data_IF_920579391787
#
_entry.id   IF_920579391787
#
_cell.length_a   1.000
_cell.length_b   1.000
_cell.length_c   1.000
_cell.angle_alpha   90.00
_cell.angle_beta   90.00
_cell.angle_gamma   90.00
#
_symmetry.space_group_name_H-M   'P 1'
#
loop_
_entity.id
_entity.type
_entity.pdbx_description
1 polymer ?
#
# COMPACT_ATOMS: atom_id res chain seq x y z
N UNK A 1 -13.09 -24.31 -6.88
CA UNK A 1 -11.82 -22.90 -7.00
C UNK A 1 -11.04 -22.29 -6.38
N UNK A 2 -9.71 -23.86 -6.23
CA UNK A 2 -9.34 -23.74 -4.81
C UNK A 2 -7.47 -22.13 -4.95
N UNK A 3 -8.56 -21.15 -4.74
CA UNK A 3 -7.87 -19.96 -4.48
C UNK A 3 -6.56 -20.30 -2.98
N UNK A 4 -5.39 -20.31 -3.31
CA UNK A 4 -4.53 -20.12 -1.73
C UNK A 4 -5.37 -19.08 -1.07
N UNK A 5 -4.62 -19.99 -0.11
CA UNK A 5 -5.02 -18.83 1.69
C UNK A 5 -4.10 -17.55 1.02
N UNK A 6 -4.53 -16.47 1.13
CA UNK A 6 -4.49 -15.02 1.75
C UNK A 6 -4.56 -13.99 2.09
N UNK A 7 -3.69 -13.60 3.19
CA UNK A 7 -4.55 -13.20 4.44
C UNK A 7 -3.74 -11.62 4.34
N UNK A 8 -4.28 -10.60 4.35
CA UNK A 8 -3.60 -9.08 4.37
C UNK A 8 -4.24 -8.24 5.66
N UNK A 9 -3.41 -7.91 7.26
CA UNK A 9 -4.55 -6.86 7.43
C UNK A 9 -3.72 -5.30 7.28
N UNK A 10 -4.90 -4.36 7.48
CA UNK A 10 -4.97 -3.25 6.94
C UNK A 10 -5.68 -2.25 8.05
N UNK A 11 -4.85 -1.45 8.05
CA UNK A 11 -5.31 0.17 8.59
C UNK A 11 -5.14 1.41 8.05
N UNK A 12 -6.26 1.94 8.45
CA UNK A 12 -6.33 3.54 7.57
C UNK A 12 -5.61 4.47 8.72
N UNK A 13 -4.80 4.81 7.85
CA UNK A 13 -4.00 6.20 8.49
C UNK A 13 -4.53 7.42 8.12
N UNK A 14 -4.65 7.95 7.11
CA UNK A 14 -5.69 8.94 6.86
C UNK A 14 -6.59 9.23 5.80
N UNK A 15 -7.69 9.44 5.56
CA UNK A 15 -8.71 10.15 4.88
C UNK A 15 -8.11 11.52 4.21
N UNK A 16 -8.41 11.69 2.59
CA UNK A 16 -7.64 13.23 2.71
C UNK A 16 -8.23 13.15 1.19
N UNK A 17 -8.61 14.44 0.50
CA UNK A 17 -9.05 14.55 -1.26
C UNK A 17 -9.19 13.00 -1.89
N UNK A 18 -10.48 12.38 -1.25
CA UNK A 18 -11.18 11.51 -1.81
C UNK A 18 -10.47 10.32 -1.60
N UNK A 19 -8.85 10.28 -1.31
CA UNK A 19 -7.98 9.38 -1.42
C UNK A 19 -7.83 8.45 0.06
N UNK A 20 -7.62 7.22 0.47
CA UNK A 20 -7.23 6.84 1.92
C UNK A 20 -5.69 6.50 1.96
N UNK A 21 -4.97 6.95 2.69
CA UNK A 21 -3.53 6.52 2.77
C UNK A 21 -3.28 5.48 3.65
N UNK A 22 -3.28 3.95 3.38
CA UNK A 22 -3.97 3.14 4.17
C UNK A 22 -2.34 2.05 4.31
N UNK A 23 -2.18 1.60 5.55
CA UNK A 23 -0.71 0.83 6.06
C UNK A 23 -1.02 -0.93 5.78
N UNK A 24 -0.89 -1.71 5.08
CA UNK A 24 -0.66 -3.01 4.77
C UNK A 24 0.39 -4.09 5.52
N UNK A 25 -0.65 -4.73 6.50
CA UNK A 25 0.75 -6.19 6.85
C UNK A 25 0.04 -7.00 6.98
N UNK A 26 1.33 -7.54 5.75
CA UNK A 26 0.46 -9.45 4.94
C UNK A 26 1.60 -10.06 5.81
N UNK A 27 0.76 -10.90 5.89
CA UNK A 27 0.28 -12.62 6.82
C UNK A 27 1.23 -13.82 5.75
N UNK A 28 0.62 -13.40 4.42
CA UNK A 28 1.18 -14.05 3.10
C UNK A 28 1.77 -12.74 2.49
N UNK A 29 2.39 -13.58 1.29
CA UNK A 29 3.33 -13.20 0.51
C UNK A 29 2.64 -13.32 -1.11
N UNK A 30 1.78 -13.45 -1.29
CA UNK A 30 0.91 -13.89 -2.57
C UNK A 30 1.44 -12.64 -3.37
N UNK A 31 1.49 -13.27 -5.12
CA UNK A 31 1.75 -11.99 -5.89
C UNK A 31 0.57 -11.29 -5.99
N UNK A 32 0.78 -10.01 -6.25
CA UNK A 32 -0.35 -8.97 -6.44
C UNK A 32 -1.62 -9.19 -5.06
N UNK A 33 -0.69 -9.79 -3.96
CA UNK A 33 -2.14 -9.70 -2.90
C UNK A 33 -2.74 -8.58 -2.74
N UNK A 34 -1.97 -7.76 -2.53
CA UNK A 34 -2.44 -6.14 -1.77
C UNK A 34 -3.18 -5.73 -2.97
N UNK A 35 -2.90 -5.46 -4.08
CA UNK A 35 -3.59 -4.86 -4.80
C UNK A 35 -4.95 -5.47 -5.82
N UNK A 36 -4.95 -6.64 -5.35
CA UNK A 36 -6.09 -7.55 -5.16
C UNK A 36 -6.71 -7.78 -4.40
N UNK A 37 -6.73 -7.78 -3.34
CA UNK A 37 -7.41 -7.50 -2.73
C UNK A 37 -8.41 -5.94 -1.62
N UNK A 38 -7.49 -4.80 -2.12
CA UNK A 38 -7.63 -3.67 -2.29
C UNK A 38 -8.52 -3.36 -3.58
N UNK A 39 -8.80 -3.49 -4.59
CA UNK A 39 -9.89 -3.83 -5.53
C UNK A 39 -11.42 -4.30 -5.41
N UNK A 40 -11.51 -5.65 -4.57
CA UNK A 40 -12.13 -6.41 -3.87
C UNK A 40 -12.95 -5.62 -3.03
N UNK A 41 -12.13 -4.94 -2.29
CA UNK A 41 -12.64 -4.30 -1.25
C UNK A 41 -13.57 -2.33 -1.88
N UNK A 42 -13.48 -2.68 -2.81
CA UNK A 42 -13.80 -1.59 -4.01
C UNK A 42 -12.91 -0.05 -3.82
N UNK A 43 -11.63 -0.74 -2.84
CA UNK A 43 -10.58 0.74 -2.48
C UNK A 43 -9.28 0.46 -3.52
N UNK A 44 -9.14 0.50 -4.65
CA UNK A 44 -7.91 -0.22 -5.60
C UNK A 44 -6.83 1.13 -5.30
N UNK A 45 -5.90 0.36 -5.25
CA UNK A 45 -4.42 1.33 -5.19
C UNK A 45 -4.52 2.13 -6.38
N UNK A 46 -3.78 3.60 -6.23
CA UNK A 46 -3.75 4.24 -7.20
C UNK A 46 -2.84 4.67 -7.96
N UNK A 47 -2.79 4.60 -9.39
CA UNK A 47 -1.93 4.24 -10.36
C UNK A 47 -1.58 2.72 -10.86
N UNK A 48 -2.50 2.12 -10.28
CA UNK A 48 -2.92 0.55 -10.52
C UNK A 48 -3.79 0.17 -12.06
N UNK A 49 -2.69 0.00 -13.55
CA UNK A 49 -3.33 0.13 -14.47
C UNK A 49 -3.96 -1.17 -15.05
N UNK A 50 -3.86 -2.16 -13.44
CA UNK A 50 -4.41 -3.70 -14.15
C UNK A 50 -5.15 -3.48 -13.04
N UNK A 51 -5.84 -3.53 -12.30
CA UNK A 51 -6.82 -3.43 -11.06
C UNK A 51 -7.68 -2.34 -10.33
N UNK A 52 -7.39 -0.96 -10.99
CA UNK A 52 -7.32 0.14 -10.81
C UNK A 52 -7.76 1.40 -11.42
N UNK A 53 -8.43 2.45 -11.45
CA UNK A 53 -8.42 3.40 -11.90
C UNK A 53 -7.21 4.01 -12.88
N UNK A 54 -7.84 4.59 -13.91
CA UNK A 54 -6.80 5.51 -14.79
C UNK A 54 -6.51 6.54 -14.07
N UNK A 55 -6.71 7.16 -13.05
CA UNK A 55 -6.09 8.11 -11.91
C UNK A 55 -4.91 7.82 -11.54
N UNK A 56 -3.95 8.26 -12.20
CA UNK A 56 -2.46 8.39 -12.21
C UNK A 56 -1.54 9.37 -11.57
N UNK A 57 -2.27 10.25 -10.60
CA UNK A 57 -1.66 11.57 -10.33
C UNK A 57 0.44 11.34 -9.64
N UNK A 58 0.35 9.76 -9.31
CA UNK A 58 1.92 9.85 -9.09
C UNK A 58 2.94 9.25 -9.94
N UNK A 59 2.59 8.86 -11.46
CA UNK A 59 3.10 8.57 -12.36
C UNK A 59 3.28 7.02 -11.83
N UNK A 60 3.25 6.58 -10.99
CA UNK A 60 3.56 5.16 -10.74
C UNK A 60 2.41 4.48 -9.84
N UNK A 61 2.46 2.95 -9.46
CA UNK A 61 1.71 2.75 -8.59
C UNK A 61 1.78 3.31 -6.75
N UNK A 62 0.74 3.35 -6.12
CA UNK A 62 0.84 4.06 -5.17
C UNK A 62 1.05 2.85 -4.24
N UNK A 63 2.07 2.51 -4.24
CA UNK A 63 2.59 1.14 -3.45
C UNK A 63 3.83 1.09 -3.04
N UNK A 64 3.97 1.35 -1.27
CA UNK A 64 5.42 1.04 -0.98
C UNK A 64 5.63 0.60 -0.08
N UNK A 65 6.55 -0.34 0.24
CA UNK A 65 7.16 -1.15 1.41
C UNK A 65 8.18 -0.17 2.13
N UNK A 66 7.32 -0.19 3.23
CA UNK A 66 8.28 1.16 3.80
C UNK A 66 9.07 0.88 5.21
N UNK A 67 8.44 -0.98 5.91
CA UNK A 67 9.11 -2.02 6.61
C UNK A 67 9.22 -2.82 6.04
N UNK A 68 10.59 -3.20 6.40
CA UNK A 68 10.75 -4.86 6.20
C UNK A 68 11.40 -5.61 7.63
N UNK A 69 11.21 -6.62 8.05
CA UNK A 69 11.62 -7.49 9.12
C UNK A 69 11.85 -9.06 8.77
N UNK A 70 12.99 -9.48 9.20
CA UNK A 70 13.70 -10.87 8.95
C UNK A 70 14.39 -11.23 10.02
N UNK A 71 14.76 -12.49 9.90
CA UNK A 71 15.26 -13.30 10.67
C UNK A 71 17.10 -12.99 9.56
N UNK A 72 17.94 -12.54 9.27
CA UNK A 72 19.28 -13.55 8.99
C UNK A 72 19.35 -14.35 8.77
N UNK A 73 19.32 -14.90 7.60
CA UNK A 73 19.38 -16.86 7.36
C UNK A 73 20.58 -17.28 8.29
N UNK A 74 21.49 -16.34 8.22
CA UNK A 74 23.08 -17.43 8.62
C UNK A 74 22.98 -16.99 10.31
N UNK A 75 23.10 -15.70 10.18
CA UNK A 75 23.16 -15.41 11.82
C UNK A 75 22.16 -15.11 13.38
N UNK A 76 20.79 -15.46 12.09
CA UNK A 76 19.98 -15.31 13.08
C UNK A 76 19.53 -14.16 14.25
N UNK A 77 19.89 -13.35 13.36
CA UNK A 77 19.84 -11.73 14.10
C UNK A 77 18.51 -11.08 13.48
N UNK A 78 18.06 -10.38 14.40
CA UNK A 78 16.52 -9.63 13.77
C UNK A 78 17.00 -8.55 12.89
N UNK A 79 16.77 -8.83 11.32
CA UNK A 79 17.02 -7.19 10.77
C UNK A 79 15.85 -6.45 10.52
N UNK A 80 16.16 -5.24 10.85
CA UNK A 80 15.06 -4.46 10.63
C UNK A 80 15.22 -3.21 9.58
N UNK A 81 14.62 -3.06 8.74
CA UNK A 81 14.74 -2.09 7.40
C UNK A 81 13.43 -1.06 7.21
N UNK A 82 13.62 -0.11 7.73
CA UNK A 82 12.59 0.95 7.17
C UNK A 82 13.02 2.23 6.60
N UNK A 83 12.18 3.00 5.94
CA UNK A 83 12.20 3.67 4.94
C UNK A 83 11.05 4.87 4.87
N UNK A 84 11.27 6.42 4.65
CA UNK A 84 10.27 6.89 4.77
C UNK A 84 9.15 6.31 3.42
N UNK A 85 7.54 7.01 3.32
CA UNK A 85 7.01 6.69 2.57
C UNK A 85 7.48 8.01 1.64
N UNK A 86 7.13 7.79 0.24
CA UNK A 86 7.49 8.92 -0.36
C UNK A 86 6.22 10.15 -0.51
N UNK A 87 7.32 11.56 -0.34
CA UNK A 87 6.94 12.63 -0.68
C UNK A 87 5.48 12.87 -1.57
N UNK A 88 5.64 11.95 -2.71
CA UNK A 88 4.57 12.26 -3.54
C UNK A 88 2.95 11.66 -2.89
N UNK A 89 2.92 11.09 -1.78
CA UNK A 89 2.15 10.20 -0.79
C UNK A 89 2.06 11.13 -0.02
N UNK A 90 2.38 11.66 0.36
CA UNK A 90 2.54 13.12 1.53
C UNK A 90 1.35 14.01 1.00
N UNK A 91 1.99 14.76 -0.12
CA UNK A 91 0.94 15.71 -0.91
C UNK A 91 -0.12 15.47 -1.12
N UNK A 92 -0.39 13.66 -1.43
CA UNK A 92 -2.01 13.31 -1.41
C UNK A 92 -2.77 13.60 -0.79
N UNK A 93 -2.11 13.93 0.91
CA UNK A 93 -2.39 13.81 2.26
C UNK A 93 -2.95 15.19 2.88
N UNK A 94 -1.81 16.31 2.12
CA UNK A 94 -2.21 17.46 2.67
C UNK A 94 -3.47 17.93 2.33
N UNK A 95 -4.14 18.80 3.07
CA UNK A 95 -5.89 19.25 2.44
C UNK A 95 -5.19 20.68 1.70
N UNK A 96 -5.83 20.20 0.68
CA UNK A 96 -6.20 21.12 -0.02
C UNK A 96 -6.95 22.84 0.41
N UNK A 97 -6.26 23.60 0.80
CA UNK A 97 -7.56 24.65 1.03
C UNK A 97 -8.63 25.23 0.15
N UNK A 98 -9.58 25.01 0.44
CA UNK A 98 -10.77 25.54 -0.32
C UNK A 98 -10.39 26.93 -1.15
N UNK A 99 -9.99 26.97 -2.11
CA UNK A 99 -10.37 28.31 -2.89
C UNK A 99 -11.98 28.68 -2.50
N UNK A 100 -12.66 29.55 -1.82
CA UNK A 100 -13.62 30.37 -2.30
C UNK A 100 -13.59 30.85 -3.28
#
# INVERSE_FOLDING_TARGET
>A
NGGEKAITHFQTIKRANGYSLVEFNLETGRKNQIRVHAQDLKHPVLGDTKYGKEDNPLGRLALHAFKLHFCHPVTGELMKFETPYPEGFKKLMLKKQATT
#
